data_IF_705689632189
#
_entry.id   IF_705689632189
#
_cell.length_a   1.000
_cell.length_b   1.000
_cell.length_c   1.000
_cell.angle_alpha   90.00
_cell.angle_beta   90.00
_cell.angle_gamma   90.00
#
_symmetry.space_group_name_H-M   'P 1'
#
loop_
_entity.id
_entity.type
_entity.pdbx_description
1 polymer ?
#
# COMPACT_ATOMS: atom_id res chain seq x y z
N UNK A 1 -8.66 -8.01 1.29
CA UNK A 1 -7.50 -7.12 1.71
C UNK A 1 -7.07 -6.27 0.90
N UNK A 2 -6.09 -6.10 0.17
CA UNK A 2 -6.23 -5.65 -1.08
C UNK A 2 -6.91 -4.64 -1.59
N UNK A 3 -8.39 -4.71 -1.28
CA UNK A 3 -9.49 -3.89 -1.28
C UNK A 3 -9.41 -2.85 -0.46
N UNK A 4 -8.66 -3.23 1.05
CA UNK A 4 -8.35 -1.52 1.91
C UNK A 4 -7.64 -0.66 1.30
N UNK A 5 -6.58 -0.92 0.40
CA UNK A 5 -5.60 -0.01 -0.55
C UNK A 5 -6.97 0.24 -1.63
N UNK A 6 -7.77 -0.13 -1.85
CA UNK A 6 -8.84 1.02 -2.72
C UNK A 6 -8.83 2.20 -3.04
N UNK A 7 -8.03 2.88 -3.96
CA UNK A 7 -8.36 4.11 -4.01
C UNK A 7 -9.29 5.08 -4.39
N UNK A 8 -9.62 6.12 -3.77
CA UNK A 8 -10.99 7.09 -3.86
C UNK A 8 -10.89 7.58 -5.11
N UNK A 9 -12.23 7.44 -5.23
CA UNK A 9 -12.58 8.48 -6.66
C UNK A 9 -12.12 10.41 -6.24
N UNK A 10 -11.49 10.49 -7.65
CA UNK A 10 -11.02 12.14 -7.58
C UNK A 10 -11.99 12.87 -7.41
N UNK A 11 -12.22 14.44 -6.61
CA UNK A 11 -13.56 15.45 -6.64
C UNK A 11 -12.71 16.08 -7.36
N UNK A 12 -13.65 17.25 -7.99
CA UNK A 12 -13.18 18.27 -9.25
C UNK A 12 -11.58 19.28 -7.87
N UNK A 13 -11.93 19.36 -6.70
CA UNK A 13 -11.17 20.13 -5.80
C UNK A 13 -9.81 19.63 -5.74
N UNK A 14 -9.50 18.17 -5.66
CA UNK A 14 -8.53 17.23 -5.78
C UNK A 14 -7.75 17.44 -7.17
N UNK A 15 -8.27 17.58 -7.96
CA UNK A 15 -7.39 17.74 -9.15
C UNK A 15 -7.22 18.86 -9.57
N UNK A 16 -8.12 20.09 -9.05
CA UNK A 16 -7.47 21.56 -9.19
C UNK A 16 -5.82 21.46 -7.66
N UNK A 17 -6.19 20.98 -6.89
CA UNK A 17 -4.98 20.86 -5.79
C UNK A 17 -4.00 20.00 -6.46
N UNK A 18 -3.99 18.87 -7.50
CA UNK A 18 -3.29 18.56 -7.88
C UNK A 18 -2.35 19.30 -8.88
N UNK A 19 -3.00 19.83 -9.52
CA UNK A 19 -1.87 21.58 -10.26
C UNK A 19 -1.06 21.98 -9.81
N UNK A 20 -1.23 22.16 -8.59
CA UNK A 20 0.05 22.80 -7.57
C UNK A 20 1.46 21.57 -7.91
N UNK A 21 1.24 20.54 -8.08
CA UNK A 21 2.27 19.31 -7.86
C UNK A 21 2.95 19.07 -8.97
N UNK A 22 4.50 19.13 -9.25
CA UNK A 22 5.20 18.72 -10.05
C UNK A 22 5.70 17.43 -10.14
N UNK A 23 5.23 16.59 -10.62
CA UNK A 23 5.17 14.90 -10.58
C UNK A 23 6.86 14.46 -10.73
N UNK A 24 7.73 14.74 -9.88
CA UNK A 24 8.58 14.16 -10.37
C UNK A 24 8.81 12.34 -9.97
N UNK A 25 8.00 11.89 -9.52
CA UNK A 25 7.85 10.35 -9.43
C UNK A 25 7.76 9.36 -10.66
N UNK A 26 7.49 10.16 -12.08
CA UNK A 26 6.91 10.09 -13.42
C UNK A 26 7.81 8.71 -13.74
N UNK A 27 9.06 8.01 -13.32
CA UNK A 27 9.90 7.40 -14.40
C UNK A 27 9.64 6.29 -12.81
N UNK A 28 9.67 6.75 -11.91
CA UNK A 28 9.37 5.49 -10.54
C UNK A 28 7.80 4.75 -11.07
N UNK A 29 7.31 5.56 -10.97
CA UNK A 29 5.70 4.90 -11.85
C UNK A 29 5.48 4.05 -12.95
N UNK A 30 5.80 4.55 -13.91
CA UNK A 30 6.08 3.95 -15.00
C UNK A 30 6.94 2.77 -15.00
N UNK A 31 8.21 2.42 -14.23
CA UNK A 31 8.42 1.27 -14.39
C UNK A 31 7.70 0.16 -13.56
N UNK A 32 7.02 0.95 -12.75
CA UNK A 32 5.80 -0.05 -11.81
C UNK A 32 4.96 -0.60 -12.98
N UNK A 33 4.44 0.49 -13.73
CA UNK A 33 3.24 0.00 -14.80
C UNK A 33 3.75 -0.80 -15.76
N UNK A 34 4.84 -0.86 -16.03
CA UNK A 34 5.64 -1.40 -17.58
C UNK A 34 5.81 -3.36 -16.33
N UNK A 35 6.10 -3.00 -15.79
CA UNK A 35 6.32 -4.41 -14.91
C UNK A 35 4.74 -5.10 -14.70
N UNK A 36 3.75 -4.30 -14.30
CA UNK A 36 2.67 -5.05 -14.15
C UNK A 36 1.88 -5.24 -15.50
N UNK A 37 2.08 -4.45 -16.46
CA UNK A 37 1.51 -4.86 -17.90
C UNK A 37 2.36 -5.97 -18.13
N UNK A 38 3.64 -6.27 -18.12
CA UNK A 38 4.30 -7.44 -18.95
C UNK A 38 4.63 -8.70 -18.12
N UNK A 39 3.66 -8.25 -16.73
CA UNK A 39 2.95 -9.79 -15.76
C UNK A 39 1.67 -10.45 -16.27
N UNK A 40 1.27 -9.40 -16.53
CA UNK A 40 -0.53 -9.62 -17.34
C UNK A 40 0.11 -10.37 -18.84
N UNK A 41 0.84 -9.83 -19.63
CA UNK A 41 1.37 -10.90 -20.92
C UNK A 41 1.43 -12.40 -20.82
N UNK A 42 2.31 -12.38 -19.31
CA UNK A 42 2.31 -14.23 -19.38
C UNK A 42 1.18 -15.02 -19.13
N UNK A 43 0.00 -14.45 -19.06
CA UNK A 43 -0.82 -15.48 -19.00
C UNK A 43 -1.64 -15.24 -20.24
N UNK A 44 -1.15 -14.81 -21.67
CA UNK A 44 -2.07 -14.30 -22.50
C UNK A 44 -3.08 -13.50 -22.88
N UNK A 45 -3.23 -12.89 -21.62
CA UNK A 45 -3.71 -11.38 -21.49
C UNK A 45 -4.00 -10.08 -22.59
N UNK A 46 -4.47 -9.22 -22.60
CA UNK A 46 -4.13 -8.11 -23.12
C UNK A 46 -3.97 -7.67 -22.34
N UNK A 47 -2.71 -6.73 -21.42
CA UNK A 47 -2.41 -5.85 -20.31
C UNK A 47 -3.49 -4.68 -20.80
N UNK A 48 -3.79 -4.39 -21.70
CA UNK A 48 -4.69 -2.85 -21.58
C UNK A 48 -6.14 -3.06 -21.45
N UNK A 49 -6.65 -4.12 -20.76
CA UNK A 49 -7.48 -4.40 -20.51
C UNK A 49 -7.50 -4.15 -18.79
N UNK A 50 -6.48 -4.42 -18.25
CA UNK A 50 -6.41 -3.98 -16.52
C UNK A 50 -5.60 -2.31 -16.89
N UNK A 51 -4.69 -2.28 -17.47
CA UNK A 51 -4.24 -0.92 -17.18
C UNK A 51 -3.62 -0.20 -18.54
N UNK A 52 -4.96 0.82 -19.17
CA UNK A 52 -4.80 1.06 -20.04
C UNK A 52 -4.06 2.38 -21.40
N UNK A 53 -3.25 2.07 -20.74
CA UNK A 53 -2.31 3.18 -20.75
C UNK A 53 -0.58 2.92 -20.59
N UNK A 54 0.40 3.49 -20.95
CA UNK A 54 1.85 2.49 -20.84
C UNK A 54 2.58 3.46 -19.76
N UNK A 55 2.61 5.01 -19.92
CA UNK A 55 2.74 6.24 -18.66
C UNK A 55 1.85 7.08 -18.26
N UNK A 56 1.69 7.13 -16.99
CA UNK A 56 1.45 7.79 -16.49
C UNK A 56 1.11 9.16 -16.96
N UNK A 57 1.71 9.85 -17.91
CA UNK A 57 1.90 11.08 -18.71
C UNK A 57 0.74 11.27 -19.66
N UNK A 58 0.24 9.91 -20.03
CA UNK A 58 -0.78 9.55 -20.96
C UNK A 58 -2.06 9.67 -20.43
N UNK A 59 -2.60 10.05 -19.38
CA UNK A 59 -3.31 9.97 -19.18
C UNK A 59 -4.18 10.89 -17.56
N UNK A 60 -5.02 11.09 -17.48
CA UNK A 60 -5.72 12.36 -16.28
C UNK A 60 -5.17 11.18 -15.49
N UNK A 61 -5.03 11.79 -13.94
CA UNK A 61 -4.76 11.46 -12.87
C UNK A 61 -5.84 10.80 -12.45
N UNK A 62 -6.76 10.88 -12.20
CA UNK A 62 -8.15 10.22 -12.28
C UNK A 62 -8.40 9.29 -12.59
N UNK A 63 -8.18 8.89 -14.32
CA UNK A 63 -7.78 7.42 -15.10
C UNK A 63 -7.10 7.13 -14.48
N UNK A 64 -5.36 7.30 -14.04
CA UNK A 64 -4.36 6.53 -13.71
C UNK A 64 -5.30 5.78 -12.31
N UNK A 65 -5.70 6.75 -11.23
CA UNK A 65 -6.10 5.52 -10.15
C UNK A 65 -6.99 4.59 -10.56
N UNK A 66 -8.43 5.09 -11.39
CA UNK A 66 -9.35 4.44 -11.58
C UNK A 66 -8.57 3.09 -12.41
N UNK A 67 -7.61 3.17 -13.26
CA UNK A 67 -7.01 1.56 -13.88
C UNK A 67 -5.92 1.04 -12.47
N UNK A 68 -5.48 1.69 -11.99
CA UNK A 68 -4.81 1.14 -10.97
C UNK A 68 -5.75 0.44 -9.49
N UNK A 69 -6.86 0.74 -9.90
CA UNK A 69 -7.79 0.16 -8.77
C UNK A 69 -8.53 -1.50 -10.09
N UNK A 70 -8.65 -1.44 -11.13
CA UNK A 70 -8.99 -1.90 -11.98
C UNK A 70 -8.07 -2.90 -12.27
N UNK A 71 -7.04 -2.92 -12.09
CA UNK A 71 -6.15 -4.09 -12.18
C UNK A 71 -6.42 -5.40 -10.58
N UNK A 72 -7.25 -4.66 -10.08
CA UNK A 72 -7.19 -5.92 -9.01
C UNK A 72 -8.06 -6.95 -9.39
N UNK A 73 -9.05 -6.63 -10.74
CA UNK A 73 -10.03 -7.67 -11.68
C UNK A 73 -9.01 -8.57 -11.90
N UNK A 74 -7.40 -8.22 -12.65
CA UNK A 74 -6.69 -9.11 -12.97
C UNK A 74 -6.11 -9.99 -11.46
N UNK A 75 -6.05 -9.49 -10.27
CA UNK A 75 -5.30 -9.89 -9.49
C UNK A 75 -6.49 -10.61 -8.48
N UNK A 76 -7.60 -10.15 -8.13
CA UNK A 76 -8.26 -10.68 -7.32
C UNK A 76 -8.87 -12.46 -7.62
N UNK A 77 -9.06 -12.57 -8.67
CA UNK A 77 -9.50 -14.29 -8.88
C UNK A 77 -8.57 -15.58 -8.48
N UNK A 78 -7.06 -14.59 -8.90
CA UNK A 78 -6.04 -15.56 -8.53
C UNK A 78 -5.89 -15.60 -7.23
N UNK A 79 -5.91 -14.78 -6.40
CA UNK A 79 -5.73 -14.74 -5.13
C UNK A 79 -6.23 -15.77 -4.36
N UNK A 80 -7.14 -16.34 -4.08
CA UNK A 80 -7.30 -17.77 -3.08
C UNK A 80 -6.79 -19.11 -3.63
N UNK A 81 -6.14 -18.78 -5.48
CA UNK A 81 -4.91 -19.86 -5.64
C UNK A 81 -4.00 -19.61 -4.85
N UNK A 82 -3.31 -18.53 -4.79
CA UNK A 82 -2.17 -17.92 -4.95
C UNK A 82 -1.47 -18.61 -2.91
N UNK A 83 -3.19 -18.15 -2.01
CA UNK A 83 -2.45 -18.62 -1.02
C UNK A 83 -2.97 -20.15 -0.30
N UNK A 84 -3.05 -21.00 -1.38
CA UNK A 84 -2.89 -22.27 -1.30
C UNK A 84 -1.87 -22.78 -0.92
N UNK A 85 -0.40 -22.59 -1.13
CA UNK A 85 0.65 -23.35 -0.85
C UNK A 85 1.98 -22.14 -1.22
N UNK A 86 2.79 -22.15 -0.77
CA UNK A 86 3.89 -21.35 -0.45
C UNK A 86 4.94 -21.23 -1.62
N UNK A 87 4.92 -22.45 -2.59
CA UNK A 87 5.52 -22.14 -3.72
C UNK A 87 4.80 -21.06 -4.53
N UNK A 88 3.01 -21.00 -4.66
CA UNK A 88 2.47 -20.10 -5.34
C UNK A 88 2.88 -18.87 -4.90
N UNK A 89 2.64 -18.76 -3.36
CA UNK A 89 2.98 -17.22 -3.01
C UNK A 89 4.70 -17.22 -2.95
N UNK A 90 5.54 -17.90 -3.35
CA UNK A 90 6.57 -17.13 -3.67
C UNK A 90 6.81 -16.44 -5.07
N UNK A 91 6.19 -17.19 -6.14
CA UNK A 91 6.07 -17.17 -7.53
C UNK A 91 5.64 -15.97 -7.43
N UNK A 92 4.67 -15.17 -6.94
CA UNK A 92 3.75 -14.43 -7.20
C UNK A 92 4.10 -12.93 -6.31
N UNK A 93 4.74 -13.72 -4.85
CA UNK A 93 5.11 -12.17 -4.80
C UNK A 93 6.20 -10.75 -4.69
N UNK A 94 6.68 -11.07 -5.96
CA UNK A 94 7.25 -9.85 -6.51
C UNK A 94 5.93 -9.15 -7.55
N UNK A 95 5.11 -9.53 -8.34
CA UNK A 95 4.34 -8.88 -8.56
C UNK A 95 3.26 -8.49 -7.29
N UNK A 96 3.10 -9.20 -6.16
CA UNK A 96 2.05 -8.19 -5.05
C UNK A 96 3.39 -7.17 -4.81
N UNK A 97 4.64 -7.10 -4.40
CA UNK A 97 4.95 -6.40 -4.06
C UNK A 97 4.89 -4.89 -5.09
N UNK A 98 5.15 -5.22 -6.63
CA UNK A 98 5.11 -4.16 -7.47
C UNK A 98 3.99 -3.75 -7.60
N UNK A 99 2.54 -4.48 -7.33
CA UNK A 99 1.54 -3.39 -7.20
C UNK A 99 1.33 -2.82 -5.95
N UNK A 100 1.61 -3.52 -5.13
CA UNK A 100 1.60 -2.46 -3.83
C UNK A 100 2.28 -1.34 -3.88
N UNK A 101 3.44 -1.54 -4.13
CA UNK A 101 4.48 -0.33 -4.21
C UNK A 101 3.86 0.86 -5.31
N UNK A 102 3.02 0.76 -6.43
CA UNK A 102 2.10 1.69 -7.01
C UNK A 102 0.94 2.25 -6.30
N UNK A 103 0.41 1.29 -5.38
CA UNK A 103 -0.64 1.77 -4.33
C UNK A 103 -0.51 3.09 -3.62
N UNK A 104 0.93 2.54 -2.54
CA UNK A 104 1.17 3.58 -2.05
C UNK A 104 2.45 4.65 -2.45
N UNK A 105 2.48 4.31 -4.18
CA UNK A 105 2.99 5.57 -4.47
C UNK A 105 1.76 6.70 -4.66
N UNK A 106 0.26 6.30 -5.11
CA UNK A 106 -0.89 6.81 -5.19
C UNK A 106 -1.82 7.39 -4.18
N UNK A 107 -1.48 6.58 -2.97
CA UNK A 107 -1.84 7.10 -1.77
C UNK A 107 -0.86 8.37 -1.15
N UNK A 108 0.31 7.84 -1.49
CA UNK A 108 1.50 9.35 -0.82
C UNK A 108 0.93 10.82 -1.99
N UNK A 109 0.61 10.35 -3.31
CA UNK A 109 -0.12 11.44 -4.36
C UNK A 109 -1.50 12.08 -3.69
N UNK A 110 -2.10 11.43 -3.19
CA UNK A 110 -3.42 11.74 -2.42
C UNK A 110 -3.25 12.21 -1.00
N UNK A 111 -1.95 12.21 -0.46
CA UNK A 111 -1.72 12.85 0.72
C UNK A 111 -1.39 14.11 0.43
N UNK A 112 -0.56 14.72 -0.73
CA UNK A 112 0.03 15.94 -1.05
C UNK A 112 -1.27 16.62 -1.54
N UNK A 113 -2.08 15.99 -2.45
CA UNK A 113 -3.42 16.44 -2.42
C UNK A 113 -4.40 17.00 -1.67
N UNK A 114 -4.80 16.44 -0.54
CA UNK A 114 -4.86 16.73 0.81
C UNK A 114 -4.26 17.75 1.72
N UNK A 115 -3.14 17.74 1.18
CA UNK A 115 -2.22 19.20 1.72
C UNK A 115 -2.49 20.02 1.17
N UNK A 116 -2.57 19.85 0.05
CA UNK A 116 -2.98 21.31 -1.13
C UNK A 116 -4.38 22.03 -0.99
N UNK A 117 -5.19 20.65 -0.65
CA UNK A 117 -6.52 21.28 -0.09
C UNK A 117 -6.88 21.95 1.30
N UNK A 118 -5.82 21.35 2.06
CA UNK A 118 -5.44 22.21 3.12
C UNK A 118 -5.11 23.61 3.83
N UNK A 119 -4.59 23.72 2.54
CA UNK A 119 -3.57 25.05 2.63
C UNK A 119 -4.24 25.90 2.00
N UNK A 120 -5.29 25.73 1.06
CA UNK A 120 -6.47 26.60 0.49
C UNK A 120 -7.61 27.16 1.51
N UNK A 121 -7.45 26.23 2.73
CA UNK A 121 -8.70 26.63 3.57
C UNK A 121 -8.20 27.25 4.81
N UNK A 122 -6.99 26.89 5.17
CA UNK A 122 -6.49 27.16 6.93
C UNK A 122 -5.29 27.91 6.76
N UNK A 123 -4.82 29.00 7.62
CA UNK A 123 -3.49 29.52 7.42
C UNK A 123 -2.60 28.57 8.46
N UNK A 124 -1.37 27.64 8.27
CA UNK A 124 -0.87 27.23 8.32
C UNK A 124 0.95 27.52 8.21
N UNK A 125 1.03 27.64 9.44
CA UNK A 125 2.53 28.37 10.21
C UNK A 125 3.36 27.09 9.76
N UNK A 126 3.15 25.71 10.17
CA UNK A 126 4.16 24.69 9.55
C UNK A 126 3.65 23.69 8.57
N UNK A 127 4.46 23.39 7.35
CA UNK A 127 3.54 22.81 6.07
C UNK A 127 4.27 21.11 6.51
N UNK A 128 5.42 21.40 7.07
CA UNK A 128 5.92 20.30 7.09
C UNK A 128 5.33 19.17 8.34
N UNK A 129 4.51 19.67 9.53
CA UNK A 129 4.04 18.97 10.00
C UNK A 129 2.39 18.87 10.05
N UNK A 130 1.99 19.75 8.85
CA UNK A 130 0.69 19.27 8.05
C UNK A 130 1.11 17.93 7.85
N UNK A 131 1.74 17.94 6.54
CA UNK A 131 2.26 17.05 6.02
C UNK A 131 2.60 15.76 6.72
N UNK A 132 3.18 15.54 7.63
CA UNK A 132 3.57 14.73 8.74
C UNK A 132 1.81 14.42 9.16
N UNK A 133 1.10 15.22 10.08
CA UNK A 133 0.02 15.12 10.05
C UNK A 133 -1.04 13.33 9.32
N UNK A 134 -1.10 14.38 7.90
CA UNK A 134 -2.16 13.82 7.01
C UNK A 134 -1.46 12.38 6.77
N UNK A 135 0.11 12.41 6.36
CA UNK A 135 0.42 11.18 6.28
C UNK A 135 0.34 10.23 7.06
N UNK A 136 0.19 10.54 8.32
CA UNK A 136 0.39 9.63 9.55
C UNK A 136 -0.88 9.05 9.73
N UNK A 137 -1.97 10.26 9.43
CA UNK A 137 -3.35 9.46 9.73
C UNK A 137 -3.85 8.44 8.51
N UNK A 138 -3.50 8.70 7.33
CA UNK A 138 -3.45 7.16 6.10
C UNK A 138 -2.48 6.06 6.36
N UNK A 139 -1.54 6.49 7.10
CA UNK A 139 -0.36 5.56 7.69
C UNK A 139 -0.75 4.22 8.50
N UNK A 140 -1.23 4.79 9.30
CA UNK A 140 -2.31 4.40 10.97
C UNK A 140 -3.27 3.69 11.13
N UNK A 141 -4.27 4.35 9.87
CA UNK A 141 -5.41 3.57 9.32
C UNK A 141 -5.30 2.38 8.48
N UNK A 142 -4.25 2.36 7.67
CA UNK A 142 -3.70 1.40 6.95
C UNK A 142 -3.04 0.23 8.03
N UNK A 143 -2.82 0.18 8.86
CA UNK A 143 -1.92 -0.01 9.84
C UNK A 143 -2.92 -0.90 11.08
N UNK A 144 -3.43 -0.40 11.54
CA UNK A 144 -4.81 -0.29 12.03
C UNK A 144 -5.51 -1.80 11.51
N UNK A 145 -6.05 -1.27 10.26
CA UNK A 145 -6.75 -2.34 9.62
C UNK A 145 -5.37 -3.76 9.52
N UNK A 146 -4.32 -3.48 9.01
CA UNK A 146 -3.45 -4.70 8.66
C UNK A 146 -3.31 -5.58 9.83
N UNK A 147 -3.32 -4.88 11.31
CA UNK A 147 -3.05 -5.59 12.70
C UNK A 147 -4.77 -6.18 13.08
N UNK A 148 -5.80 -5.61 12.38
CA UNK A 148 -7.27 -6.49 12.71
C UNK A 148 -7.02 -7.56 12.37
N UNK A 149 -6.75 -7.98 10.60
CA UNK A 149 -7.20 -8.91 10.05
C UNK A 149 -5.63 -9.84 10.44
N UNK A 150 -4.66 -9.50 10.75
CA UNK A 150 -3.46 -10.36 11.33
C UNK A 150 -4.01 -10.98 12.36
N UNK A 151 -4.91 -10.45 13.50
CA UNK A 151 -4.89 -10.84 14.93
C UNK A 151 -6.34 -11.98 14.47
N UNK A 152 -7.20 -11.41 13.52
CA UNK A 152 -8.33 -12.71 13.18
C UNK A 152 -7.79 -14.24 12.86
N UNK A 153 -6.09 -14.19 12.04
CA UNK A 153 -5.86 -15.68 12.10
C UNK A 153 -5.16 -16.08 12.85
N UNK A 154 -4.63 -15.44 14.24
CA UNK A 154 -4.51 -15.91 15.54
C UNK A 154 -5.79 -16.55 16.61
N UNK A 155 -5.39 -17.71 17.13
CA UNK A 155 -5.76 -18.08 18.05
C UNK A 155 -5.90 -17.42 19.29
N UNK A 156 -6.66 -17.29 20.13
CA UNK A 156 -6.87 -15.84 21.03
C UNK A 156 -5.72 -16.30 22.19
N UNK A 157 -5.49 -17.15 22.31
CA UNK A 157 -4.86 -17.81 23.19
C UNK A 157 -2.95 -16.97 23.26
N UNK A 158 -2.90 -16.70 22.03
CA UNK A 158 -1.21 -16.48 20.95
C UNK A 158 -1.39 -14.88 20.87
N UNK A 159 -2.34 -14.32 21.09
CA UNK A 159 -2.61 -12.40 20.27
C UNK A 159 -1.79 -11.09 21.53
N UNK A 160 -1.55 -11.84 23.09
CA UNK A 160 -1.47 -10.62 23.76
C UNK A 160 -0.14 -10.50 23.24
N UNK A 161 0.89 -11.47 22.75
CA UNK A 161 2.15 -11.16 22.39
C UNK A 161 2.18 -10.25 21.18
N UNK A 162 1.34 -10.00 20.68
CA UNK A 162 1.56 -9.23 19.43
C UNK A 162 0.75 -7.75 19.58
N UNK A 163 -0.24 -7.75 20.64
CA UNK A 163 -1.59 -6.50 20.88
C UNK A 163 -0.10 -5.48 21.54
N UNK A 164 0.61 -5.97 22.26
CA UNK A 164 1.99 -5.15 22.97
C UNK A 164 2.61 -4.24 22.27
N UNK A 165 3.21 -5.34 20.94
CA UNK A 165 3.70 -4.07 20.22
C UNK A 165 2.85 -2.90 19.37
N UNK A 166 1.68 -3.60 18.77
CA UNK A 166 1.38 -2.19 18.18
C UNK A 166 0.74 -1.31 18.75
N UNK A 167 0.67 -0.93 20.35
CA UNK A 167 0.55 0.02 21.62
C UNK A 167 1.44 0.98 21.55
N UNK A 168 3.01 0.70 20.46
CA UNK A 168 3.47 2.35 20.56
C UNK A 168 3.21 3.39 19.78
N UNK A 169 3.06 4.86 20.75
CA UNK A 169 2.68 5.83 20.28
C UNK A 169 3.96 6.12 19.28
N UNK A 170 4.22 6.41 18.21
CA UNK A 170 5.28 7.73 17.36
C UNK A 170 4.73 8.92 17.09
N UNK A 171 5.35 9.67 17.82
CA UNK A 171 5.57 11.18 17.62
C UNK A 171 6.44 12.06 16.58
N UNK A 172 6.23 12.95 15.94
CA UNK A 172 7.16 13.98 15.05
C UNK A 172 7.78 13.30 13.89
N UNK A 173 7.85 12.27 13.83
CA UNK A 173 8.00 11.26 12.60
C UNK A 173 7.15 10.69 11.50
N UNK A 174 7.22 10.40 10.51
CA UNK A 174 6.58 9.36 9.86
C UNK A 174 6.56 7.85 10.13
N UNK A 175 5.13 7.32 10.37
CA UNK A 175 5.25 6.13 10.93
C UNK A 175 5.50 5.06 10.17
N UNK A 176 6.13 4.07 10.80
CA UNK A 176 7.05 3.15 9.87
C UNK A 176 6.59 1.61 10.83
N UNK A 177 5.65 0.68 9.74
CA UNK A 177 5.43 -0.93 10.13
C UNK A 177 6.56 -1.48 9.99
N UNK A 178 7.61 -1.15 9.63
CA UNK A 178 8.46 -1.93 9.14
C UNK A 178 9.15 -3.35 10.57
N UNK A 179 8.91 -2.96 11.31
CA UNK A 179 9.48 -3.46 12.76
C UNK A 179 8.46 -4.10 12.84
N UNK A 180 7.27 -3.78 13.10
CA UNK A 180 5.81 -4.51 13.40
C UNK A 180 5.45 -5.80 12.27
N UNK A 181 5.60 -5.75 11.14
CA UNK A 181 5.97 -6.52 10.25
C UNK A 181 7.03 -7.68 10.11
N UNK A 182 7.94 -7.19 10.61
CA UNK A 182 9.24 -7.98 10.79
C UNK A 182 9.10 -9.04 12.11
N UNK A 183 8.65 -8.54 12.93
CA UNK A 183 8.53 -9.06 14.59
C UNK A 183 6.98 -10.10 14.40
N UNK A 184 5.93 -9.63 13.30
CA UNK A 184 4.44 -10.32 13.10
C UNK A 184 5.35 -11.42 12.13
N UNK A 185 5.84 -11.04 11.63
CA UNK A 185 6.46 -12.35 10.11
C UNK A 185 7.05 -13.49 11.21
N UNK A 186 8.03 -12.97 11.84
CA UNK A 186 9.29 -13.49 13.05
C UNK A 186 8.26 -14.92 14.11
N UNK A 187 6.89 -14.33 14.83
CA UNK A 187 6.18 -14.40 15.64
C UNK A 187 5.46 -15.63 15.19
N UNK A 188 4.95 -15.25 13.56
CA UNK A 188 3.66 -16.53 13.09
C UNK A 188 4.49 -17.28 12.47
N UNK A 189 5.88 -16.96 11.78
CA UNK A 189 6.75 -18.49 11.30
C UNK A 189 6.76 -19.59 12.00
N UNK A 190 7.71 -18.96 14.13
CA UNK A 190 7.30 -19.68 15.18
C UNK A 190 5.99 -20.66 15.04
N UNK A 191 4.54 -19.89 15.34
CA UNK A 191 3.42 -20.58 15.72
C UNK A 191 2.92 -21.80 14.53
N UNK A 192 3.48 -21.31 13.28
CA UNK A 192 3.40 -22.59 12.28
C UNK A 192 4.75 -23.28 12.51
N UNK A 193 5.44 -23.18 12.65
CA UNK A 193 6.79 -24.28 12.88
C UNK A 193 6.01 -25.44 13.77
N UNK A 194 5.92 -24.58 15.00
CA UNK A 194 5.50 -25.47 16.28
C UNK A 194 3.45 -25.81 16.13
N UNK A 195 3.11 -25.94 15.11
CA UNK A 195 1.85 -25.89 14.60
C UNK A 195 0.09 -25.83 15.69
N UNK A 196 1.04 -24.29 15.71
CA UNK A 196 -0.34 -24.02 16.63
C UNK A 196 -1.03 -22.48 15.19
N UNK A 197 -1.20 -23.00 14.27
CA UNK A 197 -1.75 -22.10 12.84
C UNK A 197 -1.30 -23.10 11.90
N UNK A 198 -2.52 -22.95 11.18
CA UNK A 198 -3.04 -23.86 9.95
C UNK A 198 -2.10 -23.47 8.59
N UNK A 199 -1.36 -23.79 7.60
CA UNK A 199 -0.61 -23.23 6.89
C UNK A 199 -1.44 -22.26 5.91
N UNK A 200 -2.80 -22.17 5.64
CA UNK A 200 -3.88 -21.11 5.39
C UNK A 200 -3.49 -19.83 5.89
N UNK A 201 -3.38 -19.49 7.27
CA UNK A 201 -3.84 -18.60 8.21
C UNK A 201 -2.68 -17.97 7.86
N UNK A 202 -1.57 -19.33 8.25
CA UNK A 202 0.03 -18.58 8.20
C UNK A 202 0.85 -17.81 6.79
N UNK A 203 -0.11 -18.64 5.70
CA UNK A 203 0.71 -17.78 4.16
C UNK A 203 -0.64 -16.71 4.40
N UNK A 204 -2.08 -16.47 4.78
CA UNK A 204 -2.89 -15.21 4.45
C UNK A 204 -2.18 -14.32 5.42
N UNK A 205 -1.03 -14.52 6.62
CA UNK A 205 -0.81 -13.70 7.47
C UNK A 205 0.88 -12.97 6.98
N UNK A 206 1.30 -14.00 6.11
CA UNK A 206 2.67 -13.38 5.41
C UNK A 206 2.07 -12.46 3.84
N UNK A 207 1.06 -13.23 3.65
CA UNK A 207 0.76 -12.16 2.40
C UNK A 207 0.33 -10.52 3.11
N UNK A 208 -0.39 -10.23 3.78
CA UNK A 208 -0.72 -9.01 4.31
C UNK A 208 0.70 -8.33 4.81
N UNK A 209 1.47 -9.03 5.84
CA UNK A 209 2.80 -8.79 5.93
C UNK A 209 3.33 -7.81 4.54
N UNK A 210 3.36 -8.86 3.67
CA UNK A 210 3.89 -7.76 2.29
C UNK A 210 3.30 -6.71 2.26
N UNK A 211 1.94 -6.92 1.74
CA UNK A 211 1.22 -5.55 1.43
C UNK A 211 1.26 -4.66 2.28
N UNK A 212 1.39 -4.64 4.16
CA UNK A 212 1.75 -3.58 4.42
C UNK A 212 3.09 -3.10 4.48
N UNK A 213 4.89 -3.69 4.32
CA UNK A 213 5.78 -3.19 4.58
C UNK A 213 6.10 -2.71 2.78
N UNK A 214 5.11 -3.26 1.65
CA UNK A 214 5.42 -2.42 0.20
C UNK A 214 4.53 -0.91 0.54
N UNK A 215 3.21 -0.97 1.13
CA UNK A 215 2.69 0.20 1.15
C UNK A 215 3.07 1.09 2.14
N UNK A 216 3.84 0.80 3.21
CA UNK A 216 4.10 1.89 4.08
C UNK A 216 5.76 2.28 3.42
N UNK A 217 6.23 1.35 3.36
CA UNK A 217 8.05 2.24 2.33
C UNK A 217 7.79 2.80 1.27
N UNK A 218 7.12 2.48 0.24
CA UNK A 218 6.40 3.51 -1.40
C UNK A 218 6.09 4.60 -1.10
N UNK A 219 4.83 4.43 -0.10
CA UNK A 219 4.36 5.85 0.59
C UNK A 219 5.06 6.74 1.34
N UNK A 220 6.21 6.01 2.36
CA UNK A 220 6.92 6.84 2.95
C UNK A 220 8.15 7.19 2.05
N UNK A 221 8.97 7.02 0.94
CA UNK A 221 9.16 7.41 0.50
C UNK A 221 9.03 8.51 -0.68
N UNK A 222 7.64 8.73 -1.03
CA UNK A 222 7.24 9.48 -1.98
C UNK A 222 7.14 10.73 -0.88
N UNK A 223 6.64 10.56 0.23
CA UNK A 223 6.41 11.88 1.25
C UNK A 223 7.64 12.14 1.76
N UNK A 224 8.55 11.54 2.11
CA UNK A 224 9.80 12.41 2.03
C UNK A 224 10.20 12.73 1.52
N UNK A 225 10.71 12.68 -0.06
CA UNK A 225 10.69 13.22 -0.69
C UNK A 225 9.94 14.88 -1.32
N UNK A 226 8.67 14.81 -0.80
CA UNK A 226 7.98 15.76 -1.15
C UNK A 226 8.18 17.01 0.54
N UNK A 227 8.29 16.41 1.61
CA UNK A 227 8.82 17.06 2.28
C UNK A 227 10.15 17.69 2.28
N UNK A 228 11.46 17.62 1.21
CA UNK A 228 12.25 17.99 1.25
C UNK A 228 12.42 18.60 -0.17
N UNK A 229 10.84 19.21 -0.31
CA UNK A 229 11.20 20.22 -1.66
C UNK A 229 9.61 21.05 -0.71
N UNK A 230 9.56 21.13 0.33
CA UNK A 230 8.33 21.84 1.06
C UNK A 230 9.55 23.08 1.75
#
# INVERSE_FOLDING_TARGET
MIEIYRLRELKSKDLNSYSHINPWWNKKINKLIFKLKKFISHFNLNPNDYLDFNTIEQVSLDKFFRSTNNYLHFFNPKLSHILTNKKLLAKFQNQIRTYIRLVGFNFAILAMIDFYNQLDDDQILNKKELVLMISNKTLKDKFQRFTIEVLKLIPNQYKSNLKDLYNENINNQLFNSIEFVRWTNKYVTRLYKTKKIKELDYLKIVYYCILENEFNHSFNLLIKEFINRL
#
